data_IF_706018360159
#
_entry.id   IF_706018360159
#
_cell.length_a   1.000
_cell.length_b   1.000
_cell.length_c   1.000
_cell.angle_alpha   90.00
_cell.angle_beta   90.00
_cell.angle_gamma   90.00
#
_symmetry.space_group_name_H-M   'P 1'
#
loop_
_entity.id
_entity.type
_entity.pdbx_description
1 polymer ?
#
# COMPACT_ATOMS: atom_id res chain seq x y z
N UNK A 1 -19.08 18.62 -4.96
CA UNK A 1 -18.01 18.05 -4.24
C UNK A 1 -17.30 17.80 -5.67
N UNK A 2 -16.52 18.43 -6.08
CA UNK A 2 -15.46 18.20 -6.99
C UNK A 2 -14.79 16.59 -6.71
N UNK A 3 -14.39 15.90 -7.78
CA UNK A 3 -13.83 14.79 -7.27
C UNK A 3 -12.25 14.96 -8.15
N UNK A 4 -11.42 15.55 -7.59
CA UNK A 4 -10.61 15.52 -8.34
C UNK A 4 -9.71 14.12 -8.91
N UNK A 5 -10.00 14.04 -9.71
CA UNK A 5 -9.60 12.36 -10.56
C UNK A 5 -8.01 12.50 -10.40
N UNK A 6 -7.66 12.00 -9.47
CA UNK A 6 -5.87 11.68 -9.99
C UNK A 6 -5.65 11.32 -10.89
N UNK A 7 -4.88 12.07 -11.68
CA UNK A 7 -3.93 11.08 -12.82
C UNK A 7 -4.02 9.66 -12.66
N UNK A 8 -3.78 8.66 -13.64
CA UNK A 8 -3.50 7.28 -13.39
C UNK A 8 -2.15 6.75 -13.62
N UNK A 9 -1.56 6.41 -12.82
CA UNK A 9 -0.14 6.00 -13.24
C UNK A 9 0.00 4.96 -14.65
N UNK A 10 0.97 5.17 -15.18
CA UNK A 10 1.30 4.97 -16.52
C UNK A 10 2.79 3.91 -16.75
N UNK A 11 2.95 2.72 -17.10
CA UNK A 11 4.27 1.88 -17.34
C UNK A 11 5.20 2.35 -16.44
N UNK A 12 6.54 2.83 -16.60
CA UNK A 12 7.28 2.93 -15.93
C UNK A 12 6.91 3.42 -14.23
N UNK A 13 6.23 4.48 -14.39
CA UNK A 13 6.14 5.09 -12.67
C UNK A 13 5.40 4.41 -12.06
N UNK A 14 5.17 3.48 -12.65
CA UNK A 14 3.98 2.33 -11.57
C UNK A 14 5.29 1.43 -10.89
N UNK A 15 5.62 0.92 -12.18
CA UNK A 15 6.37 -0.50 -11.92
C UNK A 15 7.80 0.67 -10.63
N UNK A 16 8.65 1.74 -10.66
CA UNK A 16 8.60 2.12 -9.71
C UNK A 16 8.33 2.52 -8.71
N UNK A 17 6.98 2.66 -8.71
CA UNK A 17 6.18 2.87 -7.32
C UNK A 17 5.86 1.76 -6.66
N UNK A 18 5.67 0.80 -7.34
CA UNK A 18 5.70 -0.65 -6.74
C UNK A 18 6.77 -0.76 -6.21
N UNK A 19 7.91 -0.42 -6.86
CA UNK A 19 9.54 -1.15 -6.12
C UNK A 19 9.43 -0.25 -4.89
N UNK A 20 9.16 1.12 -4.90
CA UNK A 20 8.82 1.68 -3.62
C UNK A 20 8.35 1.79 -2.30
N UNK A 21 6.98 0.60 -2.64
CA UNK A 21 6.23 0.69 -2.30
C UNK A 21 6.66 -0.72 -1.43
N UNK A 22 7.06 -1.63 -2.25
CA UNK A 22 7.90 -2.97 -1.24
C UNK A 22 9.15 -2.62 -0.25
N UNK A 23 10.13 -1.59 -1.23
CA UNK A 23 11.28 -1.38 0.15
C UNK A 23 10.38 -0.91 1.33
N UNK A 24 9.57 0.20 1.32
CA UNK A 24 8.73 0.62 2.71
C UNK A 24 8.42 -0.08 3.46
N UNK A 25 7.78 -1.20 2.73
CA UNK A 25 6.77 -2.50 3.52
C UNK A 25 8.29 -3.34 3.73
N UNK A 26 8.82 -3.83 3.34
CA UNK A 26 10.75 -4.42 3.93
C UNK A 26 10.70 -3.88 5.23
N UNK A 27 10.82 -2.67 5.19
CA UNK A 27 11.64 -2.13 6.39
C UNK A 27 10.09 -1.51 8.11
N UNK A 28 9.42 -2.45 7.31
CA UNK A 28 8.10 -2.57 8.43
C UNK A 28 6.93 -1.75 8.19
N UNK A 29 6.89 -0.74 7.44
CA UNK A 29 5.70 0.71 7.48
C UNK A 29 4.73 -0.48 6.87
N UNK A 30 3.77 0.05 7.33
CA UNK A 30 2.19 -0.30 7.09
C UNK A 30 1.76 -0.05 5.72
N UNK A 31 1.10 -0.64 5.11
CA UNK A 31 0.47 -0.19 4.06
C UNK A 31 -0.52 1.05 4.26
N UNK A 32 -0.85 1.56 5.08
CA UNK A 32 -1.01 2.94 5.51
C UNK A 32 -0.07 3.89 5.09
N UNK A 33 1.04 3.47 6.10
CA UNK A 33 2.46 4.31 6.04
C UNK A 33 2.69 4.08 4.64
N UNK A 34 3.06 3.59 4.12
CA UNK A 34 3.71 3.49 2.49
C UNK A 34 2.87 4.33 2.02
N UNK A 35 1.37 4.13 1.86
CA UNK A 35 0.60 4.99 0.75
C UNK A 35 0.63 6.36 1.32
N UNK A 36 0.60 7.01 2.91
CA UNK A 36 0.90 8.27 3.00
C UNK A 36 2.57 8.68 2.54
N UNK A 37 3.15 8.00 2.62
CA UNK A 37 4.69 8.58 1.87
C UNK A 37 4.73 8.66 0.39
N UNK A 38 3.77 7.91 -0.42
CA UNK A 38 3.94 7.93 -1.86
C UNK A 38 2.91 8.84 -2.10
N UNK A 39 2.25 9.33 -0.98
CA UNK A 39 0.76 9.85 -1.52
C UNK A 39 0.01 9.65 -2.23
N UNK A 40 -0.17 8.37 -2.00
CA UNK A 40 -0.95 7.11 -2.90
C UNK A 40 -2.24 7.19 -1.76
N UNK A 41 -3.83 6.40 -3.17
CA UNK A 41 -4.44 5.60 -1.76
C UNK A 41 -4.17 4.51 -1.42
N UNK A 42 -4.81 3.89 -0.05
CA UNK A 42 -4.46 2.79 0.35
C UNK A 42 -4.65 1.62 -0.73
N UNK A 43 -5.84 1.49 -0.92
CA UNK A 43 -6.40 0.66 -2.22
C UNK A 43 -5.14 0.62 -3.67
N UNK A 44 -4.84 1.71 -4.08
CA UNK A 44 -3.77 1.38 -4.77
C UNK A 44 -2.17 1.04 -4.47
N UNK A 45 -1.60 1.77 -3.14
CA UNK A 45 -0.56 1.19 -2.70
C UNK A 45 -0.70 -0.47 -2.28
N UNK A 46 -1.54 -0.74 -1.79
CA UNK A 46 -1.73 -2.35 -1.32
C UNK A 46 -2.11 -3.12 -2.95
N UNK A 47 -2.43 -2.62 -4.31
CA UNK A 47 -2.49 -3.13 -5.65
C UNK A 47 -1.15 -3.31 -6.23
N UNK A 48 -0.24 -2.38 -5.97
CA UNK A 48 0.86 -2.15 -6.15
C UNK A 48 2.12 -3.10 -5.25
N UNK A 49 1.75 -3.06 -4.12
CA UNK A 49 2.53 -4.46 -3.49
C UNK A 49 2.39 -5.60 -4.04
N UNK A 50 1.03 -6.31 -4.37
CA UNK A 50 0.54 -7.26 -4.92
C UNK A 50 0.86 -7.35 -6.27
N UNK A 51 1.27 -6.74 -7.24
CA UNK A 51 1.52 -6.50 -8.48
C UNK A 51 3.63 -6.98 -8.24
N UNK A 52 3.90 -6.31 -7.22
CA UNK A 52 5.36 -6.39 -7.06
C UNK A 52 5.60 -7.48 -6.22
N UNK A 53 4.55 -8.75 -6.38
CA UNK A 53 4.93 -9.89 -5.65
C UNK A 53 5.10 -10.22 -3.93
N UNK A 54 4.79 -9.03 -3.62
CA UNK A 54 4.92 -9.00 -1.74
C UNK A 54 4.21 -9.56 -1.35
N UNK A 55 4.26 -10.17 -0.48
CA UNK A 55 3.29 -11.33 0.46
C UNK A 55 3.15 -10.62 1.57
N UNK A 56 1.62 -9.73 1.37
CA UNK A 56 1.23 -8.87 2.56
C UNK A 56 0.89 -9.62 3.74
N UNK A 57 2.09 -9.12 4.40
CA UNK A 57 1.74 -9.61 6.04
C UNK A 57 0.20 -9.92 6.42
N UNK A 58 -0.33 -11.05 6.56
CA UNK A 58 -1.50 -11.38 7.36
C UNK A 58 -2.06 -10.35 8.04
N UNK A 59 -3.08 -9.14 7.99
CA UNK A 59 -3.58 -8.63 8.85
C UNK A 59 -3.18 -8.69 10.31
N UNK A 60 -2.61 -8.00 10.83
CA UNK A 60 -1.96 -8.31 12.46
C UNK A 60 -2.96 -7.60 13.07
N UNK A 61 -4.14 -8.12 13.11
CA UNK A 61 -5.04 -7.36 13.88
C UNK A 61 -5.23 -8.93 14.96
N UNK A 62 -4.77 -9.45 15.81
CA UNK A 62 -5.63 -9.96 16.67
C UNK A 62 -7.05 -9.44 16.91
N UNK A 63 -7.78 -10.25 16.15
CA UNK A 63 -9.52 -10.20 17.17
C UNK A 63 -9.38 -10.20 18.67
N UNK A 64 -8.88 -9.50 19.08
CA UNK A 64 -8.70 -9.25 20.68
C UNK A 64 -10.60 -9.69 20.73
N UNK A 65 -10.44 -11.45 21.25
CA UNK A 65 -11.70 -11.97 21.31
C UNK A 65 -11.30 -11.32 23.31
N UNK A 66 -12.34 -10.03 23.43
CA UNK A 66 -12.26 -9.76 24.63
C UNK A 66 -12.13 -10.93 25.74
N UNK A 67 -11.48 -10.92 26.72
CA UNK A 67 -11.40 -11.95 27.77
C UNK A 67 -12.78 -12.57 28.46
N UNK A 68 -13.13 -13.63 28.40
CA UNK A 68 -14.70 -14.37 29.12
C UNK A 68 -15.34 -13.70 30.35
#
# INVERSE_FOLDING_TARGET
>A
MTTTRRPRLKGTDREETARRAAELYGQGCTIASVARQLDRSYFLARTLLLEAGVTLRARGGHTRKAAA
#
